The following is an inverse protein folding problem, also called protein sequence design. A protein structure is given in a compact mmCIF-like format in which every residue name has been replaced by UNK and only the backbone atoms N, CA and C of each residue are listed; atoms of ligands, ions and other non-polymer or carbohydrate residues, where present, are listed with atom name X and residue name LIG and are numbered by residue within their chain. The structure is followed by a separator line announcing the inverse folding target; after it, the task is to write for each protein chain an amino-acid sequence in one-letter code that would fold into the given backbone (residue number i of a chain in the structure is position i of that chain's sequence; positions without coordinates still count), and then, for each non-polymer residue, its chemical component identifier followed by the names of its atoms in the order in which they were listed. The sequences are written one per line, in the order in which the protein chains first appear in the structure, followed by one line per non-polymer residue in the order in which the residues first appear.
data_IF_768045727606
#
_entry.id   IF_768045727606
#
_cell.length_a   1.000
_cell.length_b   1.000
_cell.length_c   1.000
_cell.angle_alpha   90.00
_cell.angle_beta   90.00
_cell.angle_gamma   90.00
#
_symmetry.space_group_name_H-M   'P 1'
#
loop_
_entity.id
_entity.type
_entity.pdbx_description
1 polymer ?
#
# COMPACT_ATOMS: atom_id res chain seq x y z
N UNK A 1 -13.48 12.86 22.28
CA UNK A 1 -12.84 12.43 21.65
C UNK A 1 -13.87 12.14 20.50
N UNK A 2 -13.42 12.80 19.15
CA UNK A 2 -14.50 12.24 18.48
C UNK A 2 -13.67 10.99 17.46
N UNK A 3 -15.02 10.30 16.78
CA UNK A 3 -14.52 9.23 16.04
C UNK A 3 -13.30 9.37 15.25
N UNK A 4 -12.34 8.99 15.24
CA UNK A 4 -11.34 8.55 14.40
C UNK A 4 -11.73 8.99 12.86
N UNK A 5 -10.66 9.99 12.21
CA UNK A 5 -10.49 10.00 10.60
C UNK A 5 -10.23 8.76 10.68
N UNK A 6 -11.06 7.60 10.09
CA UNK A 6 -10.74 6.07 9.46
C UNK A 6 -9.34 6.44 8.71
N UNK A 7 -8.26 5.80 8.73
CA UNK A 7 -7.00 6.18 8.06
C UNK A 7 -7.44 5.95 6.89
N UNK A 8 -8.36 4.90 6.14
CA UNK A 8 -8.62 4.49 5.17
C UNK A 8 -9.31 5.99 4.45
N UNK A 9 -9.86 6.46 5.43
CA UNK A 9 -11.07 7.68 4.19
C UNK A 9 -9.93 9.18 3.70
N UNK A 10 -8.76 8.95 3.91
CA UNK A 10 -7.43 9.95 3.70
C UNK A 10 -6.36 9.38 2.33
N UNK A 11 -6.68 8.07 2.75
CA UNK A 11 -6.28 7.38 1.22
C UNK A 11 -5.97 8.09 0.48
N UNK A 12 -5.14 8.63 -0.58
CA UNK A 12 -5.25 9.24 -1.73
C UNK A 12 -4.18 8.48 -2.60
N UNK A 13 -4.49 7.79 -3.72
CA UNK A 13 -3.43 7.57 -4.67
C UNK A 13 -3.57 8.24 -5.47
N UNK A 14 -2.18 8.61 -5.86
CA UNK A 14 -1.86 10.08 -6.98
C UNK A 14 -1.17 9.41 -8.00
N UNK A 15 -0.21 8.45 -7.73
CA UNK A 15 0.17 7.71 -9.49
C UNK A 15 0.17 6.34 -9.27
N UNK A 16 0.38 5.78 -10.60
CA UNK A 16 0.97 4.34 -10.27
C UNK A 16 1.41 4.25 -11.68
N UNK A 17 2.69 3.95 -11.59
CA UNK A 17 3.68 3.17 -12.44
C UNK A 17 4.80 2.23 -12.63
N UNK A 18 3.72 1.99 -13.56
CA UNK A 18 4.34 0.08 -14.30
C UNK A 18 5.63 0.17 -15.36
N UNK A 19 5.92 0.96 -15.60
CA UNK A 19 6.98 0.85 -16.76
C UNK A 19 7.98 0.93 -16.18
N UNK A 20 8.33 0.80 -14.90
CA UNK A 20 9.39 0.71 -14.25
C UNK A 20 9.92 -0.62 -13.80
N UNK A 21 10.72 -1.44 -15.13
CA UNK A 21 10.71 -2.69 -15.02
C UNK A 21 11.35 -3.32 -13.50
N UNK A 22 11.03 -3.27 -12.35
CA UNK A 22 11.26 -3.45 -11.30
C UNK A 22 10.33 -4.82 -10.70
N UNK A 23 10.01 -5.80 -11.00
CA UNK A 23 9.04 -6.77 -11.53
C UNK A 23 7.50 -6.07 -10.54
N UNK A 24 7.35 -4.77 -10.20
CA UNK A 24 5.84 -4.71 -9.51
C UNK A 24 5.74 -2.82 -10.15
N UNK A 25 4.43 -2.67 -8.91
CA UNK A 25 4.03 -0.99 -9.38
C UNK A 25 4.52 -0.39 -8.72
N UNK A 26 5.35 1.02 -8.74
CA UNK A 26 5.27 2.04 -7.96
C UNK A 26 4.26 3.04 -7.66
N UNK A 27 4.05 2.74 -6.65
CA UNK A 27 2.38 3.55 -6.21
C UNK A 27 2.59 4.79 -5.15
N UNK A 28 2.32 5.59 -5.77
CA UNK A 28 2.74 7.40 -5.00
C UNK A 28 1.40 7.79 -4.27
N UNK A 29 1.31 8.11 -3.31
CA UNK A 29 0.12 8.42 -2.65
C UNK A 29 0.18 9.35 -1.54
N UNK A 30 -0.81 9.86 -0.40
CA UNK A 30 -0.59 10.38 0.55
C UNK A 30 -1.99 9.46 2.04
N UNK A 31 -1.94 9.59 2.83
CA UNK A 31 -2.58 8.96 3.87
C UNK A 31 -2.57 9.62 5.06
N UNK A 32 -3.49 10.12 5.58
CA UNK A 32 -3.28 11.07 7.09
C UNK A 32 -2.38 12.51 6.69
N UNK A 33 -2.36 12.74 5.83
CA UNK A 33 -1.46 14.23 5.58
C UNK A 33 -0.02 13.86 5.06
N UNK A 34 0.53 12.65 5.08
CA UNK A 34 1.74 11.97 4.49
C UNK A 34 2.00 11.31 3.80
N UNK A 35 2.71 11.85 2.63
CA UNK A 35 3.08 11.50 1.63
C UNK A 35 3.72 10.20 1.94
N UNK A 36 3.81 8.99 0.59
CA UNK A 36 4.28 7.56 0.51
C UNK A 36 4.55 7.94 -1.32
N UNK A 37 5.91 6.68 -1.10
CA UNK A 37 6.16 5.83 -2.67
C UNK A 37 6.59 4.73 -1.87
N UNK A 38 5.40 3.21 -2.20
CA UNK A 38 5.89 1.74 -2.34
C UNK A 38 5.79 1.69 -3.81
N UNK A 39 6.86 0.51 -3.50
CA UNK A 39 6.64 -0.85 -4.74
C UNK A 39 5.66 -2.09 -4.26
N UNK A 40 4.32 -2.04 -5.08
CA UNK A 40 3.80 -3.34 -5.10
C UNK A 40 3.82 -4.51 -5.78
N UNK A 41 3.92 -5.92 -5.23
CA UNK A 41 3.87 -6.76 -6.44
C UNK A 41 2.98 -7.20 -5.85
N UNK A 42 2.16 -7.93 -6.98
CA UNK A 42 1.02 -9.17 -7.28
C UNK A 42 1.19 -10.84 -6.43
N UNK A 43 2.44 -11.06 -6.65
CA UNK A 43 3.09 -11.87 -5.89
C UNK A 43 3.23 -11.31 -3.75
N UNK A 44 2.94 -12.69 -3.48
CA UNK A 44 3.40 -12.71 -2.09
C UNK A 44 5.17 -12.80 -1.97
N UNK A 45 5.38 -12.16 -0.79
CA UNK A 45 6.81 -12.34 -0.82
C UNK A 45 7.29 -13.62 -0.85
N UNK A 46 8.90 -13.73 -1.26
CA UNK A 46 9.17 -15.26 -1.44
C UNK A 46 9.72 -16.10 -0.20
N UNK A 47 9.49 -15.38 1.20
CA UNK A 47 10.19 -15.94 2.24
C UNK A 47 8.69 -15.32 3.27
N UNK A 48 7.58 -16.30 3.70
CA UNK A 48 6.29 -15.74 4.15
C UNK A 48 6.78 -15.31 5.72
N UNK A 49 7.75 -15.29 6.33
CA UNK A 49 8.72 -14.44 7.54
C UNK A 49 8.15 -13.00 7.29
N UNK A 50 8.37 -12.39 5.85
CA UNK A 50 7.95 -11.14 5.70
C UNK A 50 7.00 -10.70 5.13
N UNK A 51 6.22 -11.43 5.16
CA UNK A 51 4.39 -11.30 5.37
C UNK A 51 4.11 -10.87 6.40
N UNK A 52 3.73 -9.51 6.71
CA UNK A 52 3.13 -8.99 8.22
C UNK A 52 1.73 -9.73 8.26
N UNK A 53 1.84 -10.38 9.11
CA UNK A 53 0.26 -11.12 10.02
C UNK A 53 0.07 -12.35 8.62
N UNK A 54 0.32 -13.82 9.00
CA UNK A 54 -0.67 -14.36 8.19
C UNK A 54 -2.36 -13.99 7.78
N UNK A 55 -2.22 -12.78 7.66
CA UNK A 55 -3.79 -12.23 6.96
C UNK A 55 -3.53 -11.68 5.58
N UNK A 56 -4.77 -12.52 4.88
CA UNK A 56 -5.29 -12.12 3.89
C UNK A 56 -5.84 -11.09 3.80
N UNK A 57 -5.12 -9.54 3.91
CA UNK A 57 -5.74 -8.60 3.77
C UNK A 57 -6.04 -8.62 2.05
N UNK A 58 -6.94 -8.78 1.78
CA UNK A 58 -7.77 -8.79 0.71
C UNK A 58 -8.34 -7.21 0.75
N UNK A 59 -8.02 -6.25 0.10
CA UNK A 59 -8.59 -4.96 -0.07
C UNK A 59 -10.14 -5.12 0.72
N UNK A 60 -10.51 -4.58 1.52
CA UNK A 60 -11.60 -3.55 1.44
C UNK A 60 -12.34 -3.52 2.89
#
# INVERSE_FOLDING_TARGET
MSTTDDLGDDLKITKTDSSRQMGGTWVTGSIAGHSFQVLVFEDHAECEEYELGTSRISKL
#
